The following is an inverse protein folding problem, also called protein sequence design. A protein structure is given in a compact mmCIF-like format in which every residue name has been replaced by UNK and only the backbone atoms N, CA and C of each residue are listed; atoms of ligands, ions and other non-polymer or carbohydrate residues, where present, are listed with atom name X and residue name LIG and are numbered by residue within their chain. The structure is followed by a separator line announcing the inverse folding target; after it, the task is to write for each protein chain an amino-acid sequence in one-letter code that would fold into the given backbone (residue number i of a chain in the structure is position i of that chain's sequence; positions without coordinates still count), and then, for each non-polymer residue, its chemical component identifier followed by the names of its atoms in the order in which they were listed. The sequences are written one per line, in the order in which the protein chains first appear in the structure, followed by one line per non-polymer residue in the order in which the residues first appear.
data_IF_759091693536
#
_entry.id   IF_759091693536
#
_cell.length_a   1.000
_cell.length_b   1.000
_cell.length_c   1.000
_cell.angle_alpha   90.00
_cell.angle_beta   90.00
_cell.angle_gamma   90.00
#
_symmetry.space_group_name_H-M   'P 1'
#
loop_
_entity.id
_entity.type
_entity.pdbx_description
1 polymer ?
#
# COMPACT_ATOMS: atom_id res chain seq x y z
N UNK A 1 10.15 9.13 17.14
CA UNK A 1 11.22 8.52 16.89
C UNK A 1 12.32 9.55 16.01
N UNK A 2 13.26 9.95 16.25
CA UNK A 2 14.35 10.56 16.21
C UNK A 2 15.35 9.51 16.08
N UNK A 3 15.43 9.25 14.26
CA UNK A 3 16.43 8.91 14.27
C UNK A 3 17.98 9.16 13.71
N UNK A 4 18.90 8.62 14.22
CA UNK A 4 20.54 9.07 14.35
C UNK A 4 20.78 8.36 13.24
N UNK A 5 21.08 9.16 12.33
CA UNK A 5 22.02 8.79 10.75
C UNK A 5 23.13 9.02 10.88
N UNK A 6 23.99 7.75 10.55
CA UNK A 6 25.43 8.37 10.05
C UNK A 6 25.66 8.16 9.12
N UNK A 7 26.48 9.28 8.29
CA UNK A 7 26.83 9.71 7.16
C UNK A 7 28.20 9.66 7.47
N UNK A 8 28.95 8.47 6.73
CA UNK A 8 30.18 8.01 6.49
C UNK A 8 30.50 8.72 5.37
N UNK A 9 31.61 9.12 5.48
CA UNK A 9 31.84 9.91 3.61
C UNK A 9 32.72 8.97 2.94
N UNK A 10 32.79 7.51 3.30
CA UNK A 10 33.19 6.89 1.88
C UNK A 10 32.35 5.34 2.83
N UNK A 11 31.76 5.08 1.22
CA UNK A 11 30.61 3.95 1.33
C UNK A 11 30.61 3.04 1.30
N UNK A 12 29.90 2.55 2.65
CA UNK A 12 30.14 1.23 3.07
C UNK A 12 29.53 0.43 2.23
N UNK A 13 30.34 -0.56 1.76
CA UNK A 13 29.74 -2.04 1.16
C UNK A 13 29.24 -3.25 2.52
N UNK A 14 28.43 -3.57 2.13
CA UNK A 14 28.50 -5.07 3.26
C UNK A 14 29.28 -5.91 2.64
N UNK A 15 29.95 -6.35 1.87
CA UNK A 15 31.14 -7.40 1.36
C UNK A 15 31.92 -6.95 1.78
N UNK A 16 31.91 -6.64 3.10
CA UNK A 16 33.57 -6.02 3.62
C UNK A 16 34.43 -7.43 4.08
N UNK A 17 35.65 -7.48 3.73
CA UNK A 17 36.13 -8.24 3.92
C UNK A 17 37.66 -7.40 4.67
N UNK A 18 38.23 -8.57 5.92
CA UNK A 18 39.77 -7.70 6.69
C UNK A 18 40.43 -8.59 6.47
N UNK A 19 41.82 -7.77 6.10
CA UNK A 19 43.04 -9.05 5.74
C UNK A 19 43.48 -9.39 6.76
N UNK A 20 44.18 -10.58 7.21
CA UNK A 20 44.34 -11.01 8.05
C UNK A 20 45.84 -10.02 9.04
N UNK A 21 44.97 -9.41 10.15
CA UNK A 21 45.70 -8.62 10.77
C UNK A 21 45.30 -8.29 12.30
N UNK A 22 45.79 -7.87 13.02
CA UNK A 22 45.05 -6.82 14.29
C UNK A 22 44.51 -5.33 13.81
N UNK A 23 43.33 -5.84 14.43
CA UNK A 23 42.19 -5.07 13.64
C UNK A 23 42.36 -3.40 14.65
N UNK A 24 42.76 -3.74 16.10
CA UNK A 24 43.12 -2.97 16.86
C UNK A 24 43.81 -1.49 16.58
N UNK A 25 45.08 -2.11 15.43
CA UNK A 25 45.76 -1.54 14.76
C UNK A 25 45.49 -0.82 13.42
N UNK A 26 44.60 -1.29 12.97
CA UNK A 26 43.77 -1.20 11.77
C UNK A 26 43.68 0.75 11.22
N UNK A 27 44.64 1.24 10.61
CA UNK A 27 44.61 2.37 9.78
C UNK A 27 43.64 2.61 9.35
N UNK A 28 42.40 2.16 8.34
CA UNK A 28 41.36 2.43 8.16
C UNK A 28 40.23 2.91 9.08
N UNK A 29 40.25 2.07 9.74
CA UNK A 29 39.25 1.99 10.75
C UNK A 29 39.65 3.05 12.21
N UNK A 30 40.74 3.17 12.19
CA UNK A 30 41.70 4.31 13.20
C UNK A 30 40.58 6.07 12.44
N UNK A 31 41.11 5.92 11.46
CA UNK A 31 40.99 6.82 10.17
C UNK A 31 39.18 7.41 10.68
N UNK A 32 38.26 6.46 10.34
CA UNK A 32 37.05 6.41 10.27
C UNK A 32 35.96 6.34 11.80
N UNK A 33 37.43 6.16 12.50
CA UNK A 33 36.74 6.58 14.37
C UNK A 33 37.11 8.06 14.95
N UNK A 34 38.12 8.62 14.28
CA UNK A 34 38.68 9.96 14.27
C UNK A 34 37.27 10.86 13.71
N UNK A 35 36.97 10.17 12.53
CA UNK A 35 35.68 10.97 11.99
C UNK A 35 34.48 11.15 12.57
N UNK A 36 34.03 10.46 13.49
CA UNK A 36 32.85 10.41 13.96
C UNK A 36 33.17 10.85 15.39
N UNK A 37 32.09 11.84 15.40
CA UNK A 37 31.57 12.94 16.40
C UNK A 37 31.25 11.94 17.82
N UNK A 38 31.51 10.31 18.04
CA UNK A 38 31.72 10.15 19.11
C UNK A 38 32.75 8.85 19.51
N UNK A 39 33.79 8.93 18.57
CA UNK A 39 35.16 8.51 18.02
C UNK A 39 34.96 6.62 18.16
N UNK A 40 33.40 6.52 17.77
CA UNK A 40 32.72 4.88 17.67
C UNK A 40 32.64 4.71 16.10
N UNK A 41 32.34 3.20 15.53
CA UNK A 41 31.89 2.88 14.03
C UNK A 41 31.63 1.90 14.04
N UNK A 42 30.12 1.05 13.28
CA UNK A 42 30.04 0.12 13.47
C UNK A 42 30.07 -0.52 11.89
N UNK A 43 30.84 -1.39 11.94
CA UNK A 43 31.71 -2.38 10.42
C UNK A 43 30.81 -3.22 10.51
N UNK A 44 30.43 -3.93 9.22
CA UNK A 44 29.67 -5.35 8.62
C UNK A 44 31.27 -5.71 8.51
N UNK A 45 31.09 -7.09 8.44
CA UNK A 45 32.31 -7.74 7.81
C UNK A 45 31.50 -9.29 7.24
N UNK A 46 32.06 -9.68 5.98
CA UNK A 46 31.24 -10.89 5.36
C UNK A 46 31.20 -11.21 3.98
N UNK A 47 30.10 -11.65 3.08
CA UNK A 47 29.58 -11.60 1.73
C UNK A 47 28.12 -11.05 2.02
N UNK A 48 27.56 -9.98 1.88
CA UNK A 48 26.48 -9.98 0.98
C UNK A 48 26.12 -10.64 -0.51
N UNK A 49 24.89 -10.04 -1.05
CA UNK A 49 24.33 -9.49 -2.18
C UNK A 49 24.54 -11.00 -2.44
N UNK A 50 25.32 -11.98 -2.73
CA UNK A 50 25.63 -13.39 -3.35
C UNK A 50 25.70 -14.29 -2.91
N UNK A 51 25.14 -13.95 -1.54
CA UNK A 51 25.16 -15.04 -0.19
C UNK A 51 26.83 -15.70 0.19
N UNK A 52 26.94 -16.16 1.37
CA UNK A 52 28.41 -16.69 1.70
C UNK A 52 28.39 -16.20 3.18
N UNK A 53 29.44 -16.24 3.57
CA UNK A 53 29.77 -16.61 4.83
C UNK A 53 31.85 -15.61 4.81
N UNK A 54 31.92 -14.83 6.00
CA UNK A 54 33.00 -14.14 6.36
C UNK A 54 34.19 -15.13 5.83
N UNK A 55 35.07 -14.64 5.37
CA UNK A 55 36.41 -15.66 4.98
C UNK A 55 36.93 -15.43 6.18
N UNK A 56 38.02 -16.59 6.08
CA UNK A 56 38.94 -16.85 7.39
C UNK A 56 39.42 -16.19 8.01
N UNK A 57 40.15 -15.05 6.89
CA UNK A 57 41.54 -13.70 6.94
C UNK A 57 40.42 -12.58 7.99
N UNK A 58 38.63 -12.74 7.54
CA UNK A 58 38.23 -11.33 8.37
C UNK A 58 38.12 -12.08 9.52
N UNK A 59 37.81 -13.25 9.40
CA UNK A 59 37.47 -13.92 11.09
C UNK A 59 38.58 -13.75 12.14
N UNK A 60 40.12 -14.36 11.63
CA UNK A 60 41.02 -14.00 12.55
C UNK A 60 41.71 -12.59 12.66
N UNK A 61 41.31 -11.78 11.69
CA UNK A 61 41.17 -10.19 12.00
C UNK A 61 40.23 -9.36 12.95
N UNK A 62 39.29 -9.99 13.06
CA UNK A 62 38.28 -9.92 14.51
C UNK A 62 38.86 -10.29 15.77
N UNK A 63 39.13 -11.71 15.60
CA UNK A 63 39.70 -12.43 17.01
C UNK A 63 40.86 -12.09 17.65
N UNK A 64 42.09 -11.32 16.57
CA UNK A 64 43.38 -10.73 16.96
C UNK A 64 42.44 -9.47 17.50
N UNK A 65 41.93 -8.78 17.12
CA UNK A 65 41.66 -7.45 17.18
C UNK A 65 40.88 -7.20 18.26
N UNK A 66 39.86 -8.54 18.78
CA UNK A 66 39.10 -8.53 20.03
C UNK A 66 40.58 -9.01 21.51
N UNK A 67 41.66 -9.22 20.96
CA UNK A 67 42.18 -9.17 22.20
C UNK A 67 43.80 -8.41 21.98
N UNK A 68 43.65 -7.39 20.90
CA UNK A 68 44.32 -6.39 20.93
C UNK A 68 44.99 -5.39 21.32
N UNK A 69 46.13 -4.90 21.71
CA UNK A 69 46.30 -3.30 22.93
C UNK A 69 46.64 -1.98 21.97
N UNK A 70 46.20 -2.05 20.46
CA UNK A 70 46.10 -1.12 19.73
C UNK A 70 45.36 0.10 20.34
N UNK A 71 45.39 1.28 19.43
CA UNK A 71 44.55 2.42 19.74
C UNK A 71 43.06 2.38 19.54
N UNK A 72 42.77 1.43 18.98
CA UNK A 72 41.25 0.89 19.02
C UNK A 72 40.67 -0.10 19.78
N UNK A 73 39.86 0.32 20.35
CA UNK A 73 38.85 -0.86 20.52
C UNK A 73 38.34 -1.52 19.91
N UNK A 74 38.33 -3.07 19.44
CA UNK A 74 37.51 -3.86 19.08
C UNK A 74 36.37 -4.24 19.78
N UNK A 75 35.13 -4.54 19.36
CA UNK A 75 33.85 -5.36 20.10
C UNK A 75 33.35 -6.12 19.33
N UNK A 76 32.77 -6.96 19.29
CA UNK A 76 31.81 -7.86 18.41
C UNK A 76 30.95 -7.63 19.25
N UNK A 77 29.28 -7.12 18.41
CA UNK A 77 28.76 -6.85 18.73
C UNK A 77 27.37 -7.52 17.58
N UNK A 78 25.93 -8.00 18.11
CA UNK A 78 24.78 -7.68 17.36
C UNK A 78 24.23 -6.08 16.73
N UNK A 79 23.49 -6.59 15.69
CA UNK A 79 22.99 -4.89 15.41
C UNK A 79 22.41 -3.88 15.73
N UNK A 80 21.75 -4.33 17.45
CA UNK A 80 21.24 -3.09 17.80
C UNK A 80 22.05 -2.75 19.02
N UNK A 81 23.50 -3.33 19.22
CA UNK A 81 24.54 -3.06 19.91
C UNK A 81 24.39 -1.42 20.16
N UNK A 82 25.18 -1.31 18.62
CA UNK A 82 25.44 0.14 18.34
C UNK A 82 24.02 1.24 18.48
N UNK A 83 22.83 0.95 18.68
CA UNK A 83 22.05 1.89 18.97
C UNK A 83 21.82 2.22 20.53
N UNK A 84 21.78 1.07 21.36
CA UNK A 84 22.17 0.68 22.75
C UNK A 84 23.12 2.13 23.18
N UNK A 85 24.66 2.01 22.36
CA UNK A 85 25.65 2.41 22.68
C UNK A 85 25.55 3.90 22.53
N UNK A 86 25.00 4.43 21.62
CA UNK A 86 25.17 6.22 21.19
C UNK A 86 23.65 5.82 22.07
N UNK A 87 22.84 5.24 22.72
CA UNK A 87 21.47 6.22 23.00
C UNK A 87 22.03 7.50 23.88
N UNK A 88 23.10 7.07 25.14
CA UNK A 88 23.36 8.07 25.94
C UNK A 88 23.90 9.38 25.34
N UNK A 89 23.85 9.31 24.28
CA UNK A 89 24.98 10.32 23.46
C UNK A 89 23.71 11.29 22.69
N UNK A 90 22.49 10.92 22.60
CA UNK A 90 21.41 11.28 21.98
C UNK A 90 21.26 12.72 21.36
N UNK A 91 21.56 13.33 22.37
CA UNK A 91 21.52 14.85 22.21
C UNK A 91 23.10 15.57 21.96
N UNK A 92 24.04 14.64 21.56
CA UNK A 92 25.09 15.17 21.51
C UNK A 92 24.96 16.43 20.17
N UNK A 93 25.40 17.19 20.39
CA UNK A 93 25.51 18.82 19.53
C UNK A 93 26.15 18.25 18.01
N UNK A 94 27.23 17.60 17.75
CA UNK A 94 27.96 17.56 16.78
C UNK A 94 26.83 16.10 15.92
N UNK A 95 25.86 14.87 16.69
CA UNK A 95 25.28 14.15 15.63
C UNK A 95 24.17 14.83 14.78
N UNK A 96 24.23 14.24 13.67
CA UNK A 96 23.60 14.70 12.89
C UNK A 96 22.14 14.40 12.71
N UNK A 97 21.36 15.37 12.72
CA UNK A 97 20.12 15.20 12.98
C UNK A 97 18.91 15.52 11.81
N UNK A 98 18.04 14.19 11.58
CA UNK A 98 17.39 14.66 10.05
C UNK A 98 16.31 14.64 10.97
N UNK A 99 14.92 15.25 10.17
CA UNK A 99 13.71 15.40 10.48
C UNK A 99 12.83 15.50 9.34
N UNK A 100 12.06 14.51 8.95
CA UNK A 100 11.58 14.08 7.80
C UNK A 100 11.28 12.35 7.30
N UNK A 101 10.84 12.64 6.10
CA UNK A 101 11.11 11.14 6.13
C UNK A 101 12.64 10.92 5.04
N UNK A 102 13.02 9.86 5.35
CA UNK A 102 14.18 9.27 4.67
C UNK A 102 13.89 8.52 2.92
N UNK A 103 13.77 9.59 2.40
CA UNK A 103 13.43 8.83 1.36
C UNK A 103 14.74 8.71 0.33
N UNK A 104 14.75 7.30 -0.83
CA UNK A 104 15.56 6.72 -0.95
C UNK A 104 15.86 7.67 -2.42
N UNK A 105 17.72 7.85 -2.36
CA UNK A 105 18.05 8.58 -3.51
C UNK A 105 17.87 7.97 -5.08
N UNK A 106 18.54 8.15 -5.82
CA UNK A 106 19.05 7.86 -7.15
C UNK A 106 18.58 6.27 -7.61
N UNK A 107 19.41 5.69 -6.72
CA UNK A 107 19.07 4.41 -6.03
C UNK A 107 18.44 3.80 -5.83
N UNK A 108 17.58 2.75 -5.67
CA UNK A 108 16.21 2.85 -5.01
C UNK A 108 15.03 3.36 -5.20
N UNK A 109 15.06 4.25 -5.84
CA UNK A 109 13.60 5.44 -6.25
C UNK A 109 12.87 4.94 -6.80
N UNK A 110 12.89 4.19 -7.83
CA UNK A 110 12.28 2.76 -8.67
C UNK A 110 11.86 1.52 -8.13
N UNK A 111 12.03 1.11 -6.65
CA UNK A 111 11.33 0.54 -5.96
C UNK A 111 10.47 0.82 -5.25
N UNK A 112 9.90 2.23 -5.27
CA UNK A 112 8.22 2.62 -5.08
C UNK A 112 7.58 2.49 -6.40
N UNK A 113 7.65 1.85 -7.34
CA UNK A 113 6.85 1.97 -8.81
C UNK A 113 6.97 1.17 -9.59
N UNK A 114 8.24 0.55 -9.52
CA UNK A 114 8.40 -0.87 -10.30
C UNK A 114 7.73 -2.00 -10.12
N UNK A 115 7.03 -2.61 -10.89
CA UNK A 115 6.31 -3.70 -10.97
C UNK A 115 5.00 -3.24 -10.09
N UNK A 116 4.24 -2.19 -10.50
CA UNK A 116 3.45 -1.74 -9.28
C UNK A 116 1.86 -2.58 -8.87
N UNK A 117 1.16 -3.73 -10.12
CA UNK A 117 0.79 -5.04 -9.89
C UNK A 117 1.24 -5.45 -8.59
N UNK A 118 2.41 -5.46 -8.03
CA UNK A 118 3.19 -6.82 -6.86
C UNK A 118 2.31 -5.43 -5.42
N UNK A 119 2.43 -4.07 -5.63
CA UNK A 119 2.55 -3.36 -4.83
C UNK A 119 0.91 -3.15 -4.59
N UNK A 120 0.20 -3.65 -5.43
CA UNK A 120 -1.41 -3.51 -5.81
C UNK A 120 -1.60 -4.80 -4.43
N UNK A 121 -1.28 -5.82 -5.39
CA UNK A 121 -1.41 -7.09 -4.49
C UNK A 121 -0.88 -7.00 -2.94
N UNK A 122 -0.43 -7.16 -2.53
CA UNK A 122 0.27 -6.53 -1.65
C UNK A 122 -0.35 -5.86 -0.90
N UNK A 123 -0.94 -4.67 -1.48
CA UNK A 123 -2.30 -4.23 -0.50
C UNK A 123 -2.99 -4.47 -0.25
N UNK A 124 -3.49 -5.09 -1.31
CA UNK A 124 -4.76 -6.06 -1.02
C UNK A 124 -5.20 -7.36 -0.32
N UNK A 125 -3.55 -7.94 -0.43
CA UNK A 125 -3.53 -9.09 0.90
C UNK A 125 -3.52 -9.14 2.07
N UNK A 126 -2.63 -7.57 2.15
CA UNK A 126 -2.51 -7.40 3.66
C UNK A 126 -4.18 -7.02 4.60
N UNK A 127 -4.81 -5.83 3.36
CA UNK A 127 -6.49 -5.63 3.93
C UNK A 127 -7.26 -6.97 4.42
N UNK A 128 -6.83 -7.88 3.26
CA UNK A 128 -7.88 -8.92 3.52
C UNK A 128 -7.82 -10.33 4.29
N UNK A 129 -6.35 -10.46 5.24
CA UNK A 129 -5.72 -11.10 5.59
C UNK A 129 -6.13 -10.91 7.33
N UNK A 130 -5.98 -9.13 6.84
CA UNK A 130 -6.66 -8.90 8.56
C UNK A 130 -7.68 -8.95 8.87
N UNK A 131 -8.82 -8.66 7.75
CA UNK A 131 -10.29 -8.67 7.75
C UNK A 131 -10.60 -10.19 7.44
N UNK A 132 -9.87 -11.35 6.91
CA UNK A 132 -10.25 -13.19 7.19
C UNK A 132 -10.23 -13.40 8.62
N UNK A 133 -9.15 -12.80 9.42
CA UNK A 133 -8.80 -13.15 10.68
C UNK A 133 -9.54 -12.63 11.44
N UNK A 134 -10.03 -11.15 11.67
CA UNK A 134 -10.74 -10.73 12.61
C UNK A 134 -11.97 -11.48 12.34
N UNK A 135 -12.81 -11.44 11.30
CA UNK A 135 -14.30 -11.91 11.10
C UNK A 135 -14.36 -13.81 11.29
N UNK A 136 -12.95 -14.30 11.50
CA UNK A 136 -12.71 -15.55 11.99
C UNK A 136 -12.90 -16.22 13.24
N UNK A 137 -12.28 -15.02 14.00
CA UNK A 137 -12.76 -14.89 15.42
C UNK A 137 -13.42 -14.91 16.02
N UNK A 138 -14.31 -13.47 15.16
CA UNK A 138 -15.55 -12.90 15.27
C UNK A 138 -16.84 -14.44 15.36
N UNK A 139 -16.75 -15.03 13.92
CA UNK A 139 -17.22 -16.56 13.80
C UNK A 139 -17.16 -17.47 14.66
N UNK A 140 -16.03 -17.71 15.21
CA UNK A 140 -15.26 -18.66 16.24
C UNK A 140 -15.91 -18.38 17.84
N UNK A 141 -15.99 -17.11 17.99
CA UNK A 141 -16.32 -16.58 19.72
C UNK A 141 -18.22 -16.64 20.04
N UNK A 142 -18.97 -16.26 18.31
CA UNK A 142 -19.99 -16.67 18.60
C UNK A 142 -20.25 -18.06 18.05
N UNK A 143 -19.27 -19.12 18.07
CA UNK A 143 -19.86 -20.39 17.80
C UNK A 143 -20.19 -21.37 16.57
N UNK A 144 -20.12 -19.98 15.50
CA UNK A 144 -20.51 -20.36 14.16
C UNK A 144 -19.99 -20.97 13.14
N UNK A 145 -18.81 -20.92 13.48
CA UNK A 145 -17.37 -21.81 12.58
C UNK A 145 -16.35 -21.71 13.71
N UNK A 146 -15.40 -22.85 13.40
CA UNK A 146 -13.55 -23.14 13.93
C UNK A 146 -12.96 -22.23 12.99
N UNK A 147 -12.35 -21.68 14.42
CA UNK A 147 -11.46 -20.55 13.72
C UNK A 147 -10.14 -21.26 12.45
N UNK A 148 -10.15 -21.23 11.25
CA UNK A 148 -9.12 -22.15 10.23
C UNK A 148 -7.63 -21.65 10.68
N UNK A 149 -7.27 -21.62 11.56
CA UNK A 149 -5.55 -21.25 11.69
C UNK A 149 -4.78 -22.06 10.48
N UNK A 150 -5.15 -23.14 10.44
CA UNK A 150 -3.63 -24.12 9.67
C UNK A 150 -4.03 -23.00 7.98
N UNK A 151 -5.26 -22.83 7.88
CA UNK A 151 -5.64 -22.19 6.09
C UNK A 151 -5.20 -20.94 5.95
N UNK A 152 -5.42 -20.07 7.38
CA UNK A 152 -4.50 -19.09 7.75
C UNK A 152 -3.18 -18.82 7.63
N UNK A 153 -2.12 -19.73 8.48
CA UNK A 153 -1.11 -19.74 8.35
C UNK A 153 -0.55 -19.96 7.22
N UNK A 154 -0.95 -20.94 6.11
CA UNK A 154 -0.38 -21.33 4.83
C UNK A 154 -0.32 -20.34 4.14
N UNK A 155 -1.30 -19.51 4.23
CA UNK A 155 -1.78 -18.33 3.08
C UNK A 155 -0.76 -17.21 3.72
N UNK A 156 -0.73 -16.49 5.17
CA UNK A 156 0.57 -16.02 5.72
C UNK A 156 1.57 -16.06 4.80
N UNK A 157 2.05 -17.27 5.00
CA UNK A 157 3.05 -17.87 4.77
C UNK A 157 3.44 -17.41 3.00
N UNK A 158 2.36 -18.21 2.31
CA UNK A 158 2.63 -17.91 0.87
C UNK A 158 2.78 -16.33 0.51
N UNK A 159 1.77 -15.19 1.13
CA UNK A 159 1.46 -13.41 1.06
C UNK A 159 3.30 -13.48 1.53
N UNK A 160 3.80 -13.31 3.08
CA UNK A 160 4.71 -12.68 3.47
C UNK A 160 5.94 -13.33 2.57
N UNK A 161 5.90 -14.20 1.75
CA UNK A 161 7.17 -14.54 1.29
C UNK A 161 7.56 -13.27 0.25
N UNK A 162 6.40 -13.14 -0.51
CA UNK A 162 6.66 -12.22 -1.77
C UNK A 162 6.90 -10.56 -1.19
N UNK A 163 6.74 -10.37 0.26
CA UNK A 163 7.09 -9.02 0.96
C UNK A 163 8.41 -9.12 0.65
N UNK A 164 9.52 -9.74 0.13
CA UNK A 164 10.73 -9.95 0.07
C UNK A 164 11.55 -8.83 -0.70
N UNK A 165 12.64 -8.44 -0.35
CA UNK A 165 12.94 -7.07 -0.98
C UNK A 165 13.62 -6.59 -2.34
N UNK A 166 13.73 -8.36 -3.26
CA UNK A 166 13.29 -7.96 -4.59
C UNK A 166 12.10 -7.98 -5.31
N UNK A 167 10.80 -9.01 -4.38
CA UNK A 167 9.94 -8.98 -5.00
C UNK A 167 8.78 -8.23 -5.19
N UNK A 168 8.39 -7.59 -3.98
CA UNK A 168 7.51 -6.40 -3.38
C UNK A 168 7.89 -5.37 -4.01
N UNK A 169 9.48 -5.01 -4.02
CA UNK A 169 9.90 -3.87 -4.85
C UNK A 169 10.39 -3.83 -6.21
N UNK A 170 9.72 -5.01 -6.99
CA UNK A 170 9.84 -4.95 -8.28
C UNK A 170 11.28 -5.27 -9.33
N UNK A 171 12.50 -5.51 -8.35
CA UNK A 171 13.28 -5.61 -8.51
C UNK A 171 14.16 -6.93 -8.93
N UNK A 172 13.41 -7.98 -8.79
CA UNK A 172 13.44 -9.19 -9.49
C UNK A 172 13.34 -9.31 -10.66
N UNK A 173 13.99 -10.59 -11.59
CA UNK A 173 13.96 -10.70 -12.36
C UNK A 173 12.43 -10.97 -13.46
N UNK A 174 12.42 -10.42 -14.59
CA UNK A 174 10.90 -10.90 -14.93
C UNK A 174 10.47 -11.92 -14.89
N UNK A 175 10.81 -13.50 -15.12
CA UNK A 175 10.59 -14.31 -14.71
C UNK A 175 10.10 -14.51 -13.18
N UNK A 176 10.35 -14.33 -12.33
CA UNK A 176 9.57 -14.54 -10.68
C UNK A 176 8.61 -13.44 -10.91
N UNK A 177 8.28 -12.37 -11.75
CA UNK A 177 6.82 -12.13 -11.42
C UNK A 177 5.47 -12.97 -12.02
N UNK A 178 5.74 -14.10 -13.08
CA UNK A 178 5.00 -15.12 -13.58
C UNK A 178 4.92 -15.85 -12.25
N UNK A 179 5.23 -16.13 -11.50
CA UNK A 179 5.26 -16.88 -10.19
C UNK A 179 4.55 -15.90 -8.96
N UNK A 180 5.29 -14.94 -8.68
CA UNK A 180 4.83 -13.81 -7.77
C UNK A 180 3.29 -13.69 -7.81
N UNK A 181 2.94 -13.13 -8.81
CA UNK A 181 1.75 -13.02 -8.88
C UNK A 181 1.04 -13.68 -9.22
N UNK A 182 1.15 -15.09 -9.67
CA UNK A 182 -0.25 -16.29 -9.29
C UNK A 182 -0.57 -16.61 -7.88
N UNK A 183 0.93 -16.81 -7.38
CA UNK A 183 0.88 -16.63 -5.29
C UNK A 183 0.54 -15.31 -5.04
N UNK A 184 0.53 -14.69 -5.22
CA UNK A 184 -0.67 -13.16 -4.81
C UNK A 184 -1.96 -13.18 -5.08
N UNK A 185 -2.21 -13.70 -5.97
CA UNK A 185 -3.55 -13.73 -6.50
C UNK A 185 -4.64 -15.15 -5.95
N UNK A 186 -3.54 -16.25 -5.75
CA UNK A 186 -4.11 -17.25 -4.96
C UNK A 186 -4.37 -16.96 -3.57
N UNK A 187 -3.45 -16.05 -2.79
CA UNK A 187 -3.31 -15.49 -1.66
C UNK A 187 -4.99 -14.75 -1.38
N UNK A 188 -5.01 -13.52 -2.30
CA UNK A 188 -6.01 -13.11 -2.66
C UNK A 188 -7.35 -13.63 -2.55
N UNK A 189 -7.43 -14.90 -2.92
CA UNK A 189 -8.53 -15.46 -2.99
C UNK A 189 -9.05 -16.58 -1.90
N UNK A 190 -7.77 -17.10 -1.58
CA UNK A 190 -8.15 -17.38 -0.25
C UNK A 190 -8.08 -17.08 1.12
N UNK A 191 -7.79 -15.53 1.24
CA UNK A 191 -8.44 -14.98 2.32
C UNK A 191 -9.75 -14.15 1.82
N UNK A 192 -10.03 -13.75 0.89
CA UNK A 192 -11.41 -13.82 0.34
C UNK A 192 -12.54 -14.87 0.94
N UNK A 193 -12.38 -15.43 0.44
CA UNK A 193 -12.85 -17.18 0.63
C UNK A 193 -12.91 -17.39 1.96
N UNK A 194 -12.19 -17.00 2.77
CA UNK A 194 -12.46 -17.33 4.38
C UNK A 194 -13.02 -16.02 4.91
N UNK A 195 -12.56 -14.85 4.46
CA UNK A 195 -13.52 -13.94 5.03
C UNK A 195 -15.51 -14.27 4.81
N UNK A 196 -15.59 -14.23 3.44
CA UNK A 196 -17.16 -15.23 2.86
C UNK A 196 -17.53 -15.43 4.22
N UNK A 197 -16.87 -16.65 3.70
CA UNK A 197 -17.68 -17.78 4.64
C UNK A 197 -17.64 -17.66 5.97
N UNK A 198 -16.48 -16.85 6.96
CA UNK A 198 -16.69 -16.82 8.11
C UNK A 198 -18.19 -15.49 8.59
N UNK A 199 -18.18 -14.97 7.53
CA UNK A 199 -18.82 -13.73 7.40
C UNK A 199 -20.54 -14.40 7.30
N UNK A 200 -20.63 -15.48 5.97
CA UNK A 200 -21.81 -15.97 6.10
C UNK A 200 -21.93 -16.89 7.28
N UNK A 201 -21.49 -17.83 7.97
CA UNK A 201 -21.58 -18.39 8.95
C UNK A 201 -22.32 -17.44 10.03
N UNK A 202 -22.11 -16.53 10.80
CA UNK A 202 -22.83 -15.43 11.18
C UNK A 202 -23.93 -14.91 10.87
N UNK A 203 -24.18 -14.72 9.66
CA UNK A 203 -24.92 -13.66 9.40
C UNK A 203 -26.35 -14.68 8.75
N UNK A 204 -26.28 -16.14 8.44
CA UNK A 204 -27.00 -17.04 8.75
C UNK A 204 -27.81 -17.36 9.99
N UNK A 205 -27.28 -16.88 11.28
CA UNK A 205 -27.99 -16.90 12.55
C UNK A 205 -28.48 -15.24 12.97
N UNK A 206 -28.31 -14.31 12.16
CA UNK A 206 -28.68 -13.05 12.26
C UNK A 206 -30.56 -12.70 11.92
N UNK A 207 -30.78 -12.47 13.06
CA UNK A 207 -32.42 -11.47 12.39
C UNK A 207 -32.19 -10.64 11.20
N UNK A 208 -32.23 -11.38 9.87
CA UNK A 208 -32.30 -10.70 8.61
C UNK A 208 -33.42 -10.56 8.18
N UNK A 209 -34.76 -10.49 9.40
CA UNK A 209 -36.13 -10.91 8.81
C UNK A 209 -36.72 -9.14 8.42
N UNK A 210 -37.09 -8.32 7.14
CA UNK A 210 -37.12 -7.23 6.04
C UNK A 210 -38.25 -7.56 5.24
N UNK A 211 -38.61 -6.29 5.15
CA UNK A 211 -40.02 -6.36 4.16
C UNK A 211 -39.06 -6.65 2.64
N UNK A 212 -38.10 -6.55 2.55
CA UNK A 212 -37.87 -6.32 0.87
C UNK A 212 -36.28 -7.68 0.87
N UNK A 213 -35.06 -6.98 0.37
CA UNK A 213 -34.13 -8.18 0.29
C UNK A 213 -33.05 -7.60 1.08
N UNK A 214 -32.89 -8.47 2.34
CA UNK A 214 -31.61 -8.28 3.16
C UNK A 214 -30.76 -8.02 2.50
N UNK A 215 -29.62 -7.01 3.16
CA UNK A 215 -28.22 -7.31 2.73
C UNK A 215 -27.47 -6.79 3.97
N UNK A 216 -26.50 -7.78 4.21
CA UNK A 216 -25.78 -7.72 5.55
C UNK A 216 -24.47 -7.00 5.36
N UNK A 217 -24.25 -6.17 6.02
CA UNK A 217 -22.40 -5.92 5.75
C UNK A 217 -21.80 -6.38 7.07
N UNK A 218 -20.42 -6.18 6.37
CA UNK A 218 -19.16 -6.27 7.71
C UNK A 218 -18.59 -5.24 7.76
N UNK A 219 -18.42 -5.09 9.01
CA UNK A 219 -16.99 -4.17 9.24
C UNK A 219 -15.80 -4.91 10.43
N UNK A 220 -14.71 -5.16 9.10
CA UNK A 220 -13.39 -5.52 10.00
C UNK A 220 -13.08 -4.64 11.68
N UNK A 221 -13.20 -3.33 10.89
CA UNK A 221 -12.25 -2.39 11.63
C UNK A 221 -12.80 -1.96 13.30
N UNK A 222 -12.33 -1.57 13.95
CA UNK A 222 -12.07 -1.57 15.62
C UNK A 222 -12.79 -0.24 15.30
N UNK A 223 -13.28 0.45 14.56
CA UNK A 223 -14.16 1.70 14.44
C UNK A 223 -15.47 1.30 13.53
N UNK A 224 -16.38 2.63 14.09
CA UNK A 224 -17.29 2.44 13.38
C UNK A 224 -16.97 2.87 12.14
N UNK A 225 -17.52 2.61 10.89
CA UNK A 225 -17.31 3.16 9.27
C UNK A 225 -18.73 3.47 8.86
N UNK A 226 -18.44 4.72 8.08
CA UNK A 226 -19.31 5.39 7.68
C UNK A 226 -19.07 5.72 6.26
N UNK A 227 -19.40 4.14 4.98
CA UNK A 227 -19.33 4.77 3.95
C UNK A 227 -20.22 4.22 2.52
N UNK A 228 -19.78 4.48 1.80
CA UNK A 228 -20.58 3.83 0.47
C UNK A 228 -19.99 2.25 0.22
N UNK A 229 -20.92 1.20 0.38
CA UNK A 229 -21.21 0.01 0.00
C UNK A 229 -21.50 -0.18 -1.26
N UNK A 230 -21.10 -1.13 -2.24
CA UNK A 230 -21.41 -1.88 -3.57
C UNK A 230 -21.83 -3.03 -3.40
N UNK A 231 -22.93 -3.21 -3.36
CA UNK A 231 -24.04 -4.60 -3.83
C UNK A 231 -23.95 -4.64 -4.77
N UNK A 232 -24.23 -6.40 -5.15
CA UNK A 232 -24.78 -7.13 -5.98
C UNK A 232 -25.97 -7.81 -5.96
N UNK A 233 -26.90 -7.20 -6.39
CA UNK A 233 -28.08 -8.95 -6.00
C UNK A 233 -28.92 -9.17 -7.44
N UNK A 234 -28.78 -10.25 -7.37
CA UNK A 234 -29.71 -11.11 -8.20
C UNK A 234 -31.41 -11.01 -8.20
N UNK A 235 -31.92 -9.82 -9.29
CA UNK A 235 -32.86 -9.63 -9.46
C UNK A 235 -33.47 -10.33 -10.94
N UNK A 236 -34.45 -11.38 -10.58
CA UNK A 236 -35.52 -11.56 -11.85
C UNK A 236 -35.89 -10.21 -13.14
N UNK A 237 -35.95 -8.84 -12.80
CA UNK A 237 -35.90 -8.10 -13.68
C UNK A 237 -35.68 -7.01 -12.98
N UNK A 238 -35.02 -5.70 -14.04
CA UNK A 238 -34.55 -4.25 -14.09
C UNK A 238 -35.81 -3.71 -12.94
N UNK A 239 -35.05 -3.07 -11.82
CA UNK A 239 -36.20 -2.59 -10.55
C UNK A 239 -36.68 -1.11 -11.46
N UNK A 240 -37.98 -1.19 -10.91
CA UNK A 240 -38.04 0.07 -11.28
C UNK A 240 -37.49 1.29 -10.38
N UNK A 241 -37.21 0.87 -9.23
CA UNK A 241 -36.78 1.95 -8.32
C UNK A 241 -35.64 1.19 -7.00
N UNK A 242 -35.38 2.07 -6.60
CA UNK A 242 -34.29 1.02 -5.52
C UNK A 242 -34.94 2.00 -4.07
N UNK A 243 -35.24 1.54 -3.26
CA UNK A 243 -35.05 2.08 -1.79
C UNK A 243 -34.61 1.32 -0.96
N UNK A 244 -34.21 1.88 0.02
CA UNK A 244 -33.37 0.97 1.05
C UNK A 244 -33.43 1.45 2.76
N UNK A 245 -33.62 1.02 3.47
CA UNK A 245 -33.87 1.04 4.80
C UNK A 245 -32.82 0.34 6.01
N UNK A 246 -32.22 1.28 6.99
CA UNK A 246 -31.90 0.32 8.20
C UNK A 246 -32.78 -0.21 8.59
N UNK A 247 -31.69 -0.86 9.78
CA UNK A 247 -32.70 -1.93 10.84
C UNK A 247 -33.78 -0.95 11.58
N UNK A 248 -33.77 0.44 11.75
CA UNK A 248 -34.31 1.61 12.43
C UNK A 248 -35.21 1.56 11.63
N UNK A 249 -35.91 1.21 10.67
CA UNK A 249 -36.80 1.83 9.94
C UNK A 249 -36.14 3.10 9.13
N UNK A 250 -35.11 3.64 8.47
CA UNK A 250 -34.98 4.95 8.80
C UNK A 250 -34.24 4.59 7.19
N UNK A 251 -34.85 5.29 5.98
CA UNK A 251 -34.65 5.47 4.73
C UNK A 251 -33.35 6.06 4.91
N UNK A 252 -32.42 5.15 3.85
CA UNK A 252 -30.96 5.65 3.82
C UNK A 252 -30.38 6.03 2.07
N UNK A 253 -29.49 6.62 1.60
CA UNK A 253 -29.39 7.10 0.37
C UNK A 253 -28.63 5.64 -0.45
N UNK A 254 -29.62 5.64 -1.42
CA UNK A 254 -28.77 4.44 -2.51
C UNK A 254 -29.13 5.04 -4.15
N UNK A 255 -28.41 4.14 -4.42
CA UNK A 255 -28.27 4.74 -6.22
C UNK A 255 -27.96 3.32 -6.74
N UNK A 256 -29.12 3.22 -7.96
CA UNK A 256 -28.78 1.84 -8.71
C UNK A 256 -27.59 2.17 -9.90
N UNK A 257 -26.80 1.52 -9.85
CA UNK A 257 -25.22 1.78 -10.51
C UNK A 257 -25.75 1.17 -11.97
N UNK A 258 -26.22 -0.06 -11.93
CA UNK A 258 -26.56 -0.77 -13.24
C UNK A 258 -27.43 -2.12 -13.38
N UNK A 259 -27.70 -2.48 -14.24
CA UNK A 259 -28.72 -3.66 -14.08
C UNK A 259 -28.37 -4.40 -15.68
N UNK A 260 -27.35 -5.74 -15.09
CA UNK A 260 -27.11 -6.26 -16.47
C UNK A 260 -27.26 -8.33 -16.25
N UNK A 261 -27.64 -8.67 -17.06
CA UNK A 261 -27.69 -10.66 -16.75
C UNK A 261 -28.02 -11.32 -15.38
N UNK A 262 -29.86 -10.14 -15.26
CA UNK A 262 -30.05 -10.57 -13.60
C UNK A 262 -29.91 -10.29 -12.90
N UNK A 263 -28.61 -9.34 -12.56
CA UNK A 263 -27.60 -8.32 -11.81
C UNK A 263 -28.20 -7.42 -11.69
N UNK A 264 -28.02 -6.63 -10.52
CA UNK A 264 -28.51 -5.24 -9.84
C UNK A 264 -27.17 -4.74 -9.48
N UNK A 265 -26.44 -3.86 -9.54
CA UNK A 265 -25.86 -3.60 -8.53
C UNK A 265 -25.95 -1.87 -8.29
N UNK A 266 -25.74 -2.37 -6.57
CA UNK A 266 -26.34 -0.74 -6.08
C UNK A 266 -24.80 -0.47 -5.27
N UNK A 267 -25.07 1.43 -5.00
CA UNK A 267 -24.10 2.46 -3.82
C UNK A 267 -25.31 2.40 -2.63
N UNK A 268 -24.96 1.84 -1.66
CA UNK A 268 -25.34 2.52 -0.32
C UNK A 268 -24.99 3.05 0.96
N UNK A 269 -25.26 3.86 1.00
CA UNK A 269 -24.86 5.21 2.13
C UNK A 269 -25.09 4.03 3.59
N UNK A 270 -23.81 3.95 3.68
CA UNK A 270 -24.00 2.75 5.22
C UNK A 270 -23.16 3.03 6.60
N UNK A 271 -23.68 2.75 7.57
CA UNK A 271 -22.90 2.70 9.12
C UNK A 271 -23.38 1.58 9.04
N UNK A 272 -22.20 0.75 9.48
CA UNK A 272 -21.58 0.01 10.07
C UNK A 272 -20.72 -0.03 11.08
N UNK A 273 -21.17 -0.64 12.36
CA UNK A 273 -20.52 -0.51 14.23
C UNK A 273 -19.00 -1.14 14.08
N UNK A 274 -18.47 -1.18 14.77
CA UNK A 274 -16.75 -1.56 14.73
C UNK A 274 -17.00 -3.42 15.10
N UNK A 275 -16.36 -3.76 14.51
CA UNK A 275 -15.81 -5.47 14.30
C UNK A 275 -17.61 -5.50 14.52
N UNK A 276 -18.05 -4.96 14.02
CA UNK A 276 -20.00 -5.76 13.79
C UNK A 276 -20.34 -5.67 12.01
N UNK A 277 -21.47 -5.85 12.39
CA UNK A 277 -22.60 -6.24 11.28
C UNK A 277 -23.69 -5.23 11.27
N UNK A 278 -24.15 -4.88 10.04
CA UNK A 278 -25.94 -4.29 10.11
C UNK A 278 -26.63 -4.97 8.90
N UNK A 279 -27.43 -4.64 8.96
CA UNK A 279 -28.79 -5.64 8.15
C UNK A 279 -29.59 -4.09 7.34
N UNK A 280 -29.41 -4.64 6.25
CA UNK A 280 -30.05 -3.16 5.26
C UNK A 280 -31.28 -3.97 4.52
N UNK A 281 -32.14 -2.79 4.44
CA UNK A 281 -33.44 -3.75 3.68
C UNK A 281 -33.72 -2.98 2.56
N UNK A 282 -33.42 -3.99 1.42
CA UNK A 282 -33.74 -3.10 0.12
C UNK A 282 -34.85 -3.73 -0.74
N UNK A 283 -35.89 -2.58 -1.07
CA UNK A 283 -36.72 -2.57 -1.56
C UNK A 283 -36.83 -2.68 -3.03
N UNK A 284 -37.34 -3.15 -4.27
CA UNK A 284 -36.97 -2.42 -5.83
C UNK A 284 -38.33 -2.02 -6.12
N UNK A 285 -39.28 -1.77 -5.15
CA UNK A 285 -40.58 -1.10 -5.71
C UNK A 285 -40.85 -0.02 -5.30
N UNK A 286 -39.69 1.04 -5.21
CA UNK A 286 -40.44 2.46 -5.11
C UNK A 286 -40.20 3.10 -6.14
N UNK A 287 -40.03 4.63 -5.91
CA UNK A 287 -40.40 5.46 -6.67
C UNK A 287 -38.52 5.74 -7.03
N UNK A 288 -38.12 5.68 -8.65
CA UNK A 288 -36.99 5.91 -8.84
C UNK A 288 -36.09 7.13 -8.36
N UNK A 289 -35.34 6.53 -7.73
CA UNK A 289 -34.28 8.27 -7.25
C UNK A 289 -33.40 8.09 -8.83
N UNK A 290 -33.99 8.70 -9.28
CA UNK A 290 -33.22 8.76 -10.70
C UNK A 290 -33.39 10.23 -10.42
N UNK A 291 -32.97 10.53 -10.12
CA UNK A 291 -32.18 12.24 -9.48
C UNK A 291 -30.72 12.17 -11.03
N UNK A 292 -31.32 12.56 -12.09
CA UNK A 292 -30.48 13.14 -13.28
C UNK A 292 -29.80 14.51 -12.93
N UNK A 293 -28.94 14.62 -12.35
CA UNK A 293 -28.38 15.83 -12.02
C UNK A 293 -27.75 16.10 -13.54
N UNK A 294 -28.07 16.55 -14.41
CA UNK A 294 -27.43 17.07 -15.53
C UNK A 294 -25.98 17.64 -15.37
N UNK A 295 -24.68 17.36 -15.75
CA UNK A 295 -23.70 17.56 -15.63
C UNK A 295 -23.05 18.42 -16.68
N UNK A 296 -22.49 19.34 -16.70
CA UNK A 296 -21.57 19.45 -17.69
C UNK A 296 -20.55 18.10 -18.35
N UNK A 297 -20.43 17.66 -18.86
CA UNK A 297 -19.93 16.60 -19.30
C UNK A 297 -17.69 16.47 -19.13
N UNK A 298 -17.91 17.64 -18.54
CA UNK A 298 -16.39 18.00 -18.24
C UNK A 298 -15.96 18.50 -16.85
N UNK A 299 -17.31 18.18 -16.17
CA UNK A 299 -16.77 18.44 -14.42
C UNK A 299 -17.53 17.32 -13.41
N UNK A 300 -16.91 17.51 -12.36
CA UNK A 300 -17.53 16.30 -11.20
C UNK A 300 -17.08 17.41 -10.36
N UNK A 301 -18.06 17.50 -9.66
CA UNK A 301 -18.23 18.44 -8.07
C UNK A 301 -18.99 17.61 -6.96
N UNK A 302 -18.89 17.64 -5.62
CA UNK A 302 -19.11 17.96 -4.34
C UNK A 302 -19.28 18.30 -4.01
N UNK A 303 -19.53 18.60 -2.53
CA UNK A 303 -19.39 19.58 -1.12
C UNK A 303 -18.02 19.87 -0.57
N UNK A 304 -17.20 19.43 -1.33
CA UNK A 304 -15.57 19.28 -0.58
C UNK A 304 -14.78 19.67 -1.45
N UNK A 305 -14.67 19.25 -3.61
CA UNK A 305 -14.10 19.13 -4.72
C UNK A 305 -14.87 20.01 -5.63
N UNK A 306 -14.22 20.42 -6.65
CA UNK A 306 -14.94 20.54 -7.87
C UNK A 306 -13.70 20.39 -8.62
N UNK A 307 -13.91 19.50 -9.85
CA UNK A 307 -12.98 18.62 -10.61
C UNK A 307 -12.85 19.76 -12.18
N UNK A 308 -12.56 20.11 -13.35
CA UNK A 308 -12.66 20.60 -14.36
C UNK A 308 -11.32 19.62 -15.15
N UNK A 309 -12.26 18.92 -16.35
CA UNK A 309 -11.41 18.57 -17.19
C UNK A 309 -11.10 19.37 -18.73
N UNK A 310 -10.13 19.25 -19.38
CA UNK A 310 -10.67 19.78 -20.65
C UNK A 310 -10.56 18.30 -21.90
N UNK A 311 -10.64 18.99 -23.09
CA UNK A 311 -11.94 18.16 -24.10
C UNK A 311 -10.56 16.70 -23.98
N UNK A 312 -9.09 16.79 -23.92
CA UNK A 312 -8.30 15.79 -23.53
C UNK A 312 -8.84 14.35 -22.17
N UNK A 313 -9.74 15.02 -21.58
CA UNK A 313 -9.87 14.31 -20.39
C UNK A 313 -8.82 14.55 -19.28
N UNK A 314 -7.91 15.51 -19.23
CA UNK A 314 -6.76 15.99 -18.41
C UNK A 314 -7.43 16.54 -17.66
N UNK A 315 -7.00 16.61 -16.31
CA UNK A 315 -7.81 17.48 -14.63
C UNK A 315 -6.65 18.93 -15.21
N UNK A 316 -7.78 19.85 -15.69
CA UNK A 316 -6.49 21.17 -15.37
C UNK A 316 -6.81 22.10 -14.07
N UNK A 317 -8.33 21.59 -13.63
CA UNK A 317 -8.52 22.52 -11.76
C UNK A 317 -9.22 21.29 -11.59
N UNK A 318 -8.36 21.07 -10.23
CA UNK A 318 -9.10 20.55 -8.55
C UNK A 318 -8.82 21.49 -7.80
N UNK A 319 -9.87 22.21 -7.45
CA UNK A 319 -10.21 23.47 -6.38
C UNK A 319 -11.01 22.41 -5.04
N UNK A 320 -10.09 23.04 -4.41
CA UNK A 320 -10.62 22.27 -2.30
C UNK A 320 -10.91 23.76 -2.09
N UNK A 321 -12.53 23.44 -1.93
CA UNK A 321 -14.21 23.89 -1.76
C UNK A 321 -13.83 24.47 -0.39
N UNK A 322 -13.09 23.77 0.71
CA UNK A 322 -13.32 23.80 2.04
C UNK A 322 -11.91 24.97 2.15
N UNK A 323 -10.87 24.69 1.60
CA UNK A 323 -9.38 25.66 1.71
C UNK A 323 -9.59 26.67 1.04
N UNK A 324 -10.85 26.53 0.13
CA UNK A 324 -10.48 28.21 -0.96
C UNK A 324 -9.21 27.79 -1.61
N UNK A 325 -8.89 26.52 -2.40
CA UNK A 325 -7.64 26.81 -3.21
C UNK A 325 -7.42 25.61 -4.79
N UNK A 326 -6.81 26.09 -5.27
CA UNK A 326 -6.25 25.28 -6.21
C UNK A 326 -5.49 24.77 -6.48
N UNK A 327 -5.36 23.18 -6.68
CA UNK A 327 -4.43 22.19 -6.32
C UNK A 327 -3.70 22.06 -7.23
N UNK A 328 -4.19 22.83 -8.53
CA UNK A 328 -3.85 21.97 -10.25
C UNK A 328 -2.80 23.82 -10.61
N UNK A 329 -1.42 23.37 -10.93
CA UNK A 329 -0.65 24.54 -10.59
C UNK A 329 -1.21 25.75 -12.35
N UNK A 330 -1.24 26.53 -12.02
CA UNK A 330 -1.49 27.16 -13.01
C UNK A 330 -0.49 27.03 -14.64
N UNK A 331 -1.51 26.66 -15.66
CA UNK A 331 -0.50 25.91 -16.88
C UNK A 331 -0.02 24.73 -16.77
N UNK A 332 -0.48 23.66 -15.89
CA UNK A 332 -0.18 22.50 -15.89
C UNK A 332 -1.45 21.22 -15.73
N UNK A 333 -1.80 20.14 -15.74
CA UNK A 333 -2.64 19.23 -15.60
C UNK A 333 -2.03 18.05 -14.77
N UNK A 334 -3.04 17.39 -14.52
CA UNK A 334 -3.10 16.08 -13.69
C UNK A 334 -3.38 14.87 -14.75
N UNK A 335 -2.54 14.50 -15.67
CA UNK A 335 -2.50 14.03 -17.13
C UNK A 335 -2.40 12.52 -17.00
N UNK A 336 -2.33 11.23 -17.76
CA UNK A 336 -1.79 10.52 -18.46
C UNK A 336 -1.06 10.72 -19.34
N UNK A 337 0.59 10.14 -19.11
CA UNK A 337 1.75 10.77 -19.66
C UNK A 337 2.81 9.67 -19.44
N UNK A 338 3.59 9.52 -20.90
CA UNK A 338 4.69 8.35 -20.47
C UNK A 338 5.91 9.39 -20.83
N UNK A 339 6.87 9.00 -19.80
CA UNK A 339 8.51 9.18 -19.94
C UNK A 339 8.97 8.47 -21.40
N UNK A 340 9.33 8.50 -22.43
CA UNK A 340 9.89 8.34 -23.67
C UNK A 340 11.32 7.38 -23.06
N UNK A 341 12.17 7.76 -22.14
CA UNK A 341 13.21 7.21 -22.02
C UNK A 341 13.13 7.15 -20.37
N UNK A 342 13.79 5.78 -19.54
CA UNK A 342 13.71 6.04 -18.16
C UNK A 342 15.22 5.44 -18.66
N UNK A 343 16.25 6.80 -18.42
CA UNK A 343 18.03 6.01 -18.43
C UNK A 343 18.03 5.55 -16.74
N UNK A 344 18.63 4.55 -17.02
CA UNK A 344 19.69 4.07 -15.32
C UNK A 344 21.11 3.98 -15.68
N UNK A 345 21.54 3.74 -14.67
CA UNK A 345 23.44 3.86 -14.47
C UNK A 345 23.74 2.37 -14.58
N UNK A 346 22.70 1.17 -14.16
CA UNK A 346 23.12 -0.02 -14.00
C UNK A 346 21.55 -0.63 -13.39
N UNK A 347 20.79 -0.19 -12.97
CA UNK A 347 19.78 -1.28 -12.06
C UNK A 347 18.43 -0.23 -12.69
N UNK A 348 17.55 -0.51 -13.91
CA UNK A 348 16.62 0.34 -14.36
C UNK A 348 15.59 0.23 -13.42
N UNK A 349 15.16 -1.21 -12.69
CA UNK A 349 14.12 -0.98 -11.83
C UNK A 349 14.29 -0.66 -10.42
N UNK A 350 15.35 -0.47 -10.36
CA UNK A 350 15.90 0.68 -9.04
C UNK A 350 16.22 2.06 -9.24
N UNK A 351 16.45 2.51 -10.12
CA UNK A 351 16.53 4.10 -10.71
C UNK A 351 15.66 4.53 -11.23
N UNK A 352 15.74 5.86 -10.70
CA UNK A 352 14.34 6.43 -11.75
C UNK A 352 15.67 8.19 -11.13
N UNK A 353 16.64 8.23 -12.53
CA UNK A 353 17.46 9.50 -12.48
C UNK A 353 16.47 10.84 -12.44
N UNK A 354 17.05 12.03 -11.90
CA UNK A 354 16.39 13.35 -11.93
C UNK A 354 16.14 13.74 -13.58
N UNK A 355 17.17 13.68 -13.76
CA UNK A 355 17.00 13.81 -15.24
C UNK A 355 16.07 13.03 -16.11
N UNK A 356 15.46 12.44 -15.89
CA UNK A 356 14.48 11.74 -16.62
C UNK A 356 13.29 12.53 -16.01
N UNK A 357 12.69 12.40 -14.50
CA UNK A 357 11.90 13.43 -14.38
C UNK A 357 11.37 14.62 -14.94
N UNK A 358 12.73 15.65 -14.80
CA UNK A 358 13.22 16.73 -15.40
C UNK A 358 12.81 16.97 -16.69
N UNK A 359 11.98 16.12 -17.52
CA UNK A 359 11.56 16.32 -19.08
C UNK A 359 10.54 16.00 -18.92
N UNK A 360 9.80 16.66 -19.95
CA UNK A 360 8.35 16.80 -19.93
C UNK A 360 8.02 15.86 -20.25
N UNK A 361 7.15 14.85 -19.97
CA UNK A 361 6.38 13.38 -20.36
C UNK A 361 5.51 13.74 -21.76
N UNK A 362 5.18 12.99 -22.32
CA UNK A 362 4.78 12.69 -23.53
C UNK A 362 3.03 12.55 -23.45
N UNK A 363 2.14 13.64 -23.25
CA UNK A 363 0.90 13.29 -23.10
C UNK A 363 0.27 12.27 -24.11
N UNK A 364 -1.03 11.11 -23.29
CA UNK A 364 -1.92 10.06 -24.26
C UNK A 364 -2.89 10.32 -24.58
N UNK A 365 -3.28 11.42 -25.69
CA UNK A 365 -4.35 12.61 -25.98
C UNK A 365 -4.91 11.82 -27.40
N UNK A 366 -4.10 10.89 -27.66
CA UNK A 366 -4.51 10.07 -29.08
C UNK A 366 -6.28 9.27 -28.98
N UNK A 367 -6.99 10.06 -29.31
CA UNK A 367 -8.49 8.78 -29.63
C UNK A 367 -8.92 8.54 -28.14
N UNK A 368 -9.22 10.07 -27.43
CA UNK A 368 -9.28 10.08 -26.25
C UNK A 368 -11.20 10.00 -26.73
N UNK A 369 -11.57 9.42 -25.60
CA UNK A 369 -12.96 9.00 -25.58
C UNK A 369 -13.17 8.98 -24.15
N UNK A 370 -14.29 10.02 -23.52
CA UNK A 370 -15.10 10.62 -22.28
C UNK A 370 -16.37 9.73 -22.59
N UNK A 371 -16.81 8.76 -21.53
CA UNK A 371 -18.10 8.79 -20.90
C UNK A 371 -18.61 8.73 -19.57
N UNK A 372 -19.42 9.35 -19.27
CA UNK A 372 -20.02 9.60 -18.22
C UNK A 372 -20.74 8.11 -17.81
N UNK A 373 -20.57 6.90 -17.10
CA UNK A 373 -20.35 6.02 -16.58
C UNK A 373 -21.21 6.14 -16.03
N UNK A 374 -21.45 6.60 -14.65
CA UNK A 374 -22.71 7.18 -13.66
C UNK A 374 -22.78 8.00 -13.34
N UNK A 375 -23.78 8.45 -13.01
CA UNK A 375 -24.42 9.76 -12.94
C UNK A 375 -25.77 9.70 -11.46
N UNK A 376 -25.18 9.71 -10.57
CA UNK A 376 -26.31 9.71 -9.46
C UNK A 376 -25.76 10.56 -8.06
N UNK A 377 -26.68 10.31 -7.32
CA UNK A 377 -26.46 11.47 -5.92
C UNK A 377 -25.31 10.90 -5.20
N UNK A 378 -25.02 10.02 -4.74
CA UNK A 378 -23.91 9.21 -4.25
C UNK A 378 -22.61 8.63 -4.96
N UNK A 379 -22.78 8.95 -6.38
CA UNK A 379 -21.48 8.73 -6.97
C UNK A 379 -21.35 9.09 -8.98
N UNK A 380 -21.15 9.95 -8.96
CA UNK A 380 -20.38 10.28 -10.29
C UNK A 380 -19.51 9.39 -10.53
N UNK A 381 -19.35 9.33 -12.05
CA UNK A 381 -17.91 8.56 -12.60
C UNK A 381 -17.80 8.67 -14.26
N UNK A 382 -16.61 9.40 -14.12
CA UNK A 382 -16.23 9.78 -16.04
C UNK A 382 -14.91 8.34 -16.05
N UNK A 383 -15.26 7.87 -17.01
CA UNK A 383 -14.37 7.11 -17.92
C UNK A 383 -13.43 7.59 -18.89
N UNK A 384 -12.14 7.76 -19.26
CA UNK A 384 -11.11 7.89 -20.08
C UNK A 384 -10.89 7.22 -20.41
N UNK A 385 -11.23 6.87 -22.03
CA UNK A 385 -10.47 5.99 -22.73
C UNK A 385 -9.29 6.78 -23.54
N UNK A 386 -8.17 5.91 -23.93
CA UNK A 386 -7.21 6.82 -24.76
C UNK A 386 -6.87 5.14 -25.52
N UNK A 387 -6.05 5.68 -26.67
CA UNK A 387 -4.84 4.98 -27.32
C UNK A 387 -3.58 4.62 -27.03
N UNK A 388 -3.15 3.89 -26.39
CA UNK A 388 -1.37 3.70 -25.80
C UNK A 388 -0.38 3.25 -27.18
#
# INVERSE_FOLDING_TARGET
FRRVLFRSTHGYDYNQRFEDGDLSENKDLLELTGHSPLHMVYRYYGTGDIGGSPTLESVRAVEKGLQGNGPLQIVSATSDRIYKDFQPYASHPELPKFNGELLMDVHGTGCYTSQAAMKLYNRQNELLGDAAERSSVVAEWLNQASYPGAALTENWQRFIFHQFHDDLTGTSIPRAYEFSWNDELISLKQFSGILTSSIDAVARKMDTRVKGIPVVLYNALGFQVADMAEVELALPKKPKGITVYDMNGRKVAAQLLSYADGKARLLIEAIVPATGYAVYDVRTSGPSADTRVSVDSNALENSIYKITLDTKGDIVSLFDKKNGKELVKPGKSIRLALFTQNKSYMWPAWEILKETIDREPVSITEDVKMTLVEDGELRKSLDRKSVV
#
